data_IF_539705991267
#
_entry.id   IF_539705991267
#
_cell.length_a   1.000
_cell.length_b   1.000
_cell.length_c   1.000
_cell.angle_alpha   90.00
_cell.angle_beta   90.00
_cell.angle_gamma   90.00
#
_symmetry.space_group_name_H-M   'P 1'
#
loop_
_entity.id
_entity.type
_entity.pdbx_description
1 polymer ?
#
# COMPACT_ATOMS: atom_id res chain seq x y z
N UNK A 1 9.28 -5.99 -2.08
CA UNK A 1 8.44 -5.16 -2.86
C UNK A 1 6.99 -5.20 -1.80
N UNK A 2 7.13 -4.08 -0.83
CA UNK A 2 5.40 -3.43 -0.59
C UNK A 2 3.85 -3.28 -0.64
N UNK A 3 4.03 -3.11 -2.02
CA UNK A 3 3.04 -2.49 -2.70
C UNK A 3 3.51 -2.43 -4.09
N UNK A 4 3.07 -3.14 -5.02
CA UNK A 4 2.49 -3.11 -6.28
C UNK A 4 1.76 -2.25 -7.17
N UNK A 5 1.94 -1.26 -8.52
CA UNK A 5 1.20 -0.83 -8.87
C UNK A 5 1.06 -0.90 -10.39
N UNK A 6 0.02 -0.72 -11.25
CA UNK A 6 -0.99 -0.73 -12.17
C UNK A 6 -2.26 -0.72 -12.71
N UNK A 7 -1.65 -0.10 -14.05
CA UNK A 7 -2.98 0.28 -14.23
C UNK A 7 -3.76 -0.64 -15.21
N UNK A 8 -5.52 -0.47 -14.96
CA UNK A 8 -6.41 -1.34 -15.87
C UNK A 8 -7.28 -0.68 -16.26
N UNK A 9 -7.54 -0.24 -17.60
CA UNK A 9 -8.42 1.25 -17.94
C UNK A 9 -8.57 2.40 -17.37
N UNK A 10 -9.38 2.47 -16.93
CA UNK A 10 -9.28 4.04 -16.26
C UNK A 10 -8.71 3.80 -14.50
N UNK A 11 -8.43 2.80 -14.10
CA UNK A 11 -8.25 2.25 -12.82
C UNK A 11 -6.92 2.08 -12.15
N UNK A 12 -6.61 3.16 -11.78
CA UNK A 12 -5.60 2.42 -10.50
C UNK A 12 -5.40 1.15 -9.98
N UNK A 13 -4.52 0.26 -10.30
CA UNK A 13 -4.66 -0.98 -9.07
C UNK A 13 -3.24 -0.97 -8.23
N UNK A 14 -3.28 -1.15 -6.83
CA UNK A 14 -2.30 -1.02 -5.72
C UNK A 14 -2.51 -2.60 -4.83
N UNK A 15 -1.79 -3.47 -5.00
CA UNK A 15 -1.27 -4.34 -4.47
C UNK A 15 -0.46 -4.23 -3.36
N UNK A 16 -1.06 -4.71 -2.08
CA UNK A 16 -0.31 -4.60 -1.25
C UNK A 16 0.39 -6.00 -0.88
N UNK A 17 1.71 -6.25 -1.06
CA UNK A 17 2.78 -7.28 -1.26
C UNK A 17 3.76 -7.70 -0.45
N UNK A 18 2.91 -8.11 0.95
CA UNK A 18 3.75 -7.64 2.48
C UNK A 18 3.79 -9.09 3.14
N UNK A 19 3.92 -9.95 2.80
CA UNK A 19 3.80 -11.41 3.13
C UNK A 19 3.79 -11.40 4.49
N UNK A 20 3.22 -12.34 5.67
CA UNK A 20 2.73 -13.34 5.15
C UNK A 20 0.94 -12.60 5.05
N UNK A 21 0.72 -11.39 5.51
CA UNK A 21 -0.69 -11.11 5.91
C UNK A 21 -1.17 -9.39 5.40
N UNK A 22 0.03 -9.14 4.26
CA UNK A 22 0.30 -7.99 4.35
C UNK A 22 0.32 -6.43 5.17
N UNK A 23 0.89 -6.68 6.22
CA UNK A 23 1.31 -5.96 7.53
C UNK A 23 1.47 -4.22 7.30
N UNK A 24 1.11 -3.37 8.00
CA UNK A 24 1.16 -1.95 7.23
C UNK A 24 2.33 -1.61 8.36
N UNK A 25 3.71 -2.18 7.71
CA UNK A 25 4.75 -1.54 8.29
C UNK A 25 5.04 -0.16 7.63
N UNK A 26 5.61 0.95 8.19
CA UNK A 26 6.16 2.11 7.59
C UNK A 26 6.45 1.94 6.14
N UNK A 27 7.30 1.49 5.39
CA UNK A 27 7.43 1.34 4.44
C UNK A 27 6.68 0.79 3.71
N UNK A 28 5.19 -0.06 4.19
CA UNK A 28 3.94 -0.39 3.59
C UNK A 28 3.18 0.60 2.94
N UNK A 29 3.18 1.62 4.09
CA UNK A 29 2.38 2.91 4.51
C UNK A 29 2.69 4.33 3.59
N UNK A 30 4.23 3.53 3.42
CA UNK A 30 4.83 4.88 2.33
C UNK A 30 4.73 4.48 0.87
N UNK A 31 5.11 3.35 0.70
CA UNK A 31 4.65 2.86 -0.81
C UNK A 31 3.20 3.05 -1.28
N UNK A 32 2.47 3.04 0.03
CA UNK A 32 0.48 3.27 -0.60
C UNK A 32 0.64 5.11 -0.77
N UNK A 33 1.03 5.79 -0.28
CA UNK A 33 1.31 7.31 -0.35
C UNK A 33 1.68 7.61 -1.16
N UNK A 34 2.91 6.92 -2.08
CA UNK A 34 3.67 6.94 -3.45
C UNK A 34 3.08 6.64 -4.41
N UNK A 35 2.27 5.56 -4.51
CA UNK A 35 1.10 5.64 -5.16
C UNK A 35 0.34 6.10 -5.81
N UNK A 36 -0.60 6.41 -4.35
CA UNK A 36 -1.88 7.58 -4.19
C UNK A 36 -1.10 9.00 -5.15
N UNK A 37 -0.30 9.54 -5.02
CA UNK A 37 0.74 10.56 -5.30
C UNK A 37 0.65 10.33 -6.61
N UNK A 38 0.92 9.22 -7.53
CA UNK A 38 1.30 8.97 -8.52
C UNK A 38 -0.39 8.96 -9.38
N UNK A 39 -1.29 8.23 -9.00
CA UNK A 39 -2.36 7.97 -9.37
C UNK A 39 -3.40 9.15 -9.49
N UNK A 40 -3.07 10.17 -8.12
CA UNK A 40 -3.90 11.65 -8.33
C UNK A 40 -2.96 12.19 -9.58
N UNK A 41 -1.97 12.49 -9.74
CA UNK A 41 -1.25 12.86 -10.93
C UNK A 41 -1.09 12.85 -11.99
N UNK A 42 -2.50 11.23 -12.55
CA UNK A 42 -2.95 10.85 -13.54
C UNK A 42 -4.11 11.02 -14.03
N UNK A 43 -4.14 11.71 -14.83
CA UNK A 43 -5.58 12.31 -15.58
C UNK A 43 -6.48 11.40 -16.29
N UNK A 44 -5.81 10.45 -16.85
CA UNK A 44 -6.14 9.03 -17.32
C UNK A 44 -6.76 8.26 -16.15
N UNK A 45 -6.77 8.36 -15.07
CA UNK A 45 -7.05 7.59 -13.91
C UNK A 45 -8.23 8.26 -13.01
N UNK A 46 -9.46 7.15 -12.91
CA UNK A 46 -10.42 7.86 -12.63
C UNK A 46 -11.04 7.35 -10.69
N UNK A 47 -10.36 6.07 -11.33
CA UNK A 47 -10.61 5.08 -9.59
C UNK A 47 -9.61 4.43 -9.32
N UNK A 48 -9.40 4.18 -8.09
CA UNK A 48 -8.25 3.49 -7.40
C UNK A 48 -8.61 2.28 -6.60
N UNK A 49 -8.02 0.83 -6.98
CA UNK A 49 -8.73 -0.06 -6.08
C UNK A 49 -7.54 -0.77 -5.20
N UNK A 50 -7.72 -0.62 -3.77
CA UNK A 50 -6.65 -1.08 -3.14
C UNK A 50 -6.75 -2.59 -2.70
N UNK A 51 -5.98 -3.52 -2.94
CA UNK A 51 -6.09 -4.57 -2.88
C UNK A 51 -4.78 -6.34 -2.40
N UNK A 52 -4.58 -6.61 -1.23
CA UNK A 52 -3.98 -7.59 -1.26
C UNK A 52 -3.13 -9.15 -2.23
N UNK A 53 -2.15 -9.10 -2.67
CA UNK A 53 -1.73 -10.38 -2.22
C UNK A 53 -1.95 -11.55 -1.83
N UNK A 54 -1.61 -12.82 -2.54
CA UNK A 54 -1.56 -14.02 -1.78
C UNK A 54 -3.52 -14.05 -1.13
N UNK A 55 -3.09 -14.39 0.58
CA UNK A 55 -4.38 -14.79 1.23
C UNK A 55 -5.15 -13.69 1.99
N UNK A 56 -4.79 -12.87 2.25
CA UNK A 56 -5.41 -11.28 2.56
C UNK A 56 -5.15 -9.99 1.56
N UNK A 57 -6.05 -9.16 2.53
CA UNK A 57 -6.13 -8.15 2.13
C UNK A 57 -5.00 -7.10 2.66
N UNK A 58 -4.82 -7.37 4.34
CA UNK A 58 -4.15 -6.63 5.93
C UNK A 58 -4.83 -7.60 6.21
N UNK A 59 -3.36 -7.99 7.81
CA UNK A 59 -4.03 -8.13 8.58
C UNK A 59 -3.68 -6.97 9.30
N UNK A 60 -3.24 -5.79 9.40
CA UNK A 60 -3.27 -5.07 10.34
C UNK A 60 -1.55 -4.32 10.25
N UNK A 61 -1.71 -3.44 11.41
CA UNK A 61 -0.40 -3.41 11.83
C UNK A 61 0.88 -4.32 11.59
N UNK A 62 2.35 -3.88 11.26
CA UNK A 62 3.15 -4.84 11.29
C UNK A 62 3.93 -4.63 12.67
N UNK A 63 3.27 -6.08 13.05
CA UNK A 63 3.69 -6.38 14.81
C UNK A 63 5.48 -5.86 14.60
N UNK A 64 6.42 -6.44 13.87
CA UNK A 64 7.23 -6.12 14.00
C UNK A 64 7.84 -4.75 14.39
N UNK A 65 6.87 -3.75 14.09
CA UNK A 65 7.69 -2.46 14.59
C UNK A 65 6.95 -2.17 15.93
N UNK A 66 6.28 -3.07 16.29
CA UNK A 66 5.70 -2.43 17.89
C UNK A 66 6.93 -2.19 19.00
N UNK A 67 6.41 -1.38 19.20
CA UNK A 67 7.97 -0.67 20.57
C UNK A 67 8.61 0.05 19.94
N UNK A 68 8.40 0.63 18.32
CA UNK A 68 9.87 1.78 17.95
C UNK A 68 9.06 2.37 17.20
N UNK A 69 10.03 3.82 17.38
CA UNK A 69 8.99 5.12 16.33
C UNK A 69 8.16 4.52 14.78
N UNK A 70 8.39 3.93 14.20
CA UNK A 70 8.11 3.14 13.22
C UNK A 70 6.57 2.90 13.30
N UNK A 71 6.12 2.24 14.13
CA UNK A 71 5.12 2.02 14.30
C UNK A 71 3.56 3.07 14.68
N UNK A 72 4.38 4.60 14.91
CA UNK A 72 4.00 5.58 15.00
C UNK A 72 3.89 6.58 14.00
N UNK A 73 4.86 6.55 13.12
CA UNK A 73 5.58 7.63 12.17
C UNK A 73 4.54 7.55 10.79
N UNK A 74 4.60 8.61 10.67
CA UNK A 74 3.27 9.21 9.69
C UNK A 74 3.68 8.65 8.53
N UNK A 75 3.32 8.09 7.17
CA UNK A 75 4.04 7.93 5.85
C UNK A 75 4.78 8.82 4.97
N UNK A 76 4.05 10.09 5.39
CA UNK A 76 3.83 11.82 4.44
C UNK A 76 4.60 12.70 5.47
#
# INVERSE_FOLDING_TARGET
MTTDYAVQGPVAVFTLNNPPVNGLGLATRQALTDNLARALADDAVKAIVITGAGKAFSGGADIKEFGSPKALQEPN
#
